data_IF_004581850697
#
_entry.id   IF_004581850697
#
_cell.length_a   1.000
_cell.length_b   1.000
_cell.length_c   1.000
_cell.angle_alpha   90.00
_cell.angle_beta   90.00
_cell.angle_gamma   90.00
#
_symmetry.space_group_name_H-M   'P 1'
#
loop_
_entity.id
_entity.type
_entity.pdbx_description
1 polymer ?
#
# COMPACT_ATOMS: atom_id res chain seq x y z
N UNK A 1 1.06 43.82 -0.52
CA UNK A 1 1.48 42.67 -1.69
C UNK A 1 1.13 41.23 -0.41
N UNK A 2 0.49 40.21 -0.99
CA UNK A 2 -0.04 39.33 0.36
C UNK A 2 1.40 38.02 -0.03
N UNK A 3 1.65 38.05 1.36
CA UNK A 3 2.69 37.17 1.11
C UNK A 3 2.56 35.72 0.54
N UNK A 4 3.19 35.32 -0.83
CA UNK A 4 2.83 33.92 -1.03
C UNK A 4 3.26 32.85 0.03
N UNK A 5 2.64 32.36 0.72
CA UNK A 5 2.68 31.68 2.02
C UNK A 5 3.47 30.33 1.11
N UNK A 6 4.69 29.91 1.22
CA UNK A 6 5.49 28.79 0.53
C UNK A 6 4.58 27.66 0.82
N UNK A 7 4.33 27.34 0.00
CA UNK A 7 3.16 25.55 0.29
C UNK A 7 4.28 24.66 0.77
N UNK A 8 4.47 24.46 1.84
CA UNK A 8 5.10 23.51 2.53
C UNK A 8 5.11 22.23 1.92
N UNK A 9 6.57 21.36 1.48
CA UNK A 9 6.82 20.28 0.63
C UNK A 9 6.00 19.20 1.37
N UNK A 10 5.11 18.43 1.51
CA UNK A 10 4.32 17.02 1.79
C UNK A 10 5.03 16.05 1.16
N UNK A 11 5.90 15.29 1.66
CA UNK A 11 6.40 13.73 1.07
C UNK A 11 5.67 12.46 1.51
N UNK A 12 5.51 11.48 0.36
CA UNK A 12 4.84 10.16 0.59
C UNK A 12 6.01 9.17 0.18
N UNK A 13 5.51 7.97 0.34
CA UNK A 13 6.69 7.27 -0.13
C UNK A 13 4.89 5.74 0.01
N UNK A 14 5.31 5.11 -1.82
CA UNK A 14 4.34 3.92 -1.95
C UNK A 14 5.50 2.81 -2.24
N UNK A 15 5.19 2.18 -1.68
CA UNK A 15 5.26 0.78 -2.22
C UNK A 15 5.21 -0.04 -3.34
N UNK A 16 5.98 -1.14 -3.94
CA UNK A 16 5.52 -1.45 -5.39
C UNK A 16 4.64 -0.18 -6.42
N UNK A 17 4.79 1.01 -6.27
CA UNK A 17 3.98 2.09 -6.81
C UNK A 17 4.51 2.17 -8.36
N UNK A 18 5.22 1.28 -9.38
CA UNK A 18 5.49 0.88 -10.59
C UNK A 18 4.42 0.59 -10.92
N UNK A 19 3.57 -0.47 -10.51
CA UNK A 19 2.35 -1.23 -11.15
C UNK A 19 1.30 -1.20 -10.86
N UNK A 20 -0.37 -1.63 -11.13
CA UNK A 20 -1.45 -2.07 -10.46
C UNK A 20 -1.14 -0.99 -9.50
N UNK A 21 -2.39 -1.33 -8.83
CA UNK A 21 -2.70 0.07 -7.70
C UNK A 21 -1.90 1.08 -6.99
N UNK A 22 -0.96 0.42 -6.88
CA UNK A 22 0.93 1.31 -6.53
C UNK A 22 0.95 2.50 -7.83
N UNK A 23 0.62 1.80 -8.93
CA UNK A 23 1.17 2.96 -10.13
C UNK A 23 -0.21 4.22 -9.59
N UNK A 24 -1.42 3.79 -9.72
CA UNK A 24 -2.65 4.89 -9.59
C UNK A 24 -2.56 5.45 -8.34
N UNK A 25 -1.95 4.89 -7.68
CA UNK A 25 -1.73 5.69 -6.15
C UNK A 25 -0.79 6.47 -5.96
N UNK A 26 0.40 6.36 -7.07
CA UNK A 26 1.40 7.15 -7.08
C UNK A 26 1.36 8.22 -8.00
N UNK A 27 0.24 8.29 -8.77
CA UNK A 27 -0.26 8.99 -10.39
C UNK A 27 -1.20 9.96 -9.22
N UNK A 28 -2.47 9.43 -7.70
CA UNK A 28 -3.17 10.39 -7.42
C UNK A 28 -2.63 10.92 -6.09
N UNK A 29 -1.58 10.62 -5.80
CA UNK A 29 -0.95 11.31 -4.98
C UNK A 29 0.42 12.44 -5.25
N UNK A 30 0.75 12.46 -6.35
CA UNK A 30 1.78 13.29 -7.30
C UNK A 30 0.56 14.39 -7.26
N UNK A 31 -0.50 14.08 -8.20
CA UNK A 31 -1.67 15.25 -8.53
C UNK A 31 -2.27 15.84 -7.56
N UNK A 32 -2.04 15.20 -5.81
CA UNK A 32 -2.75 15.62 -4.51
C UNK A 32 -1.44 16.30 -4.61
N UNK A 33 -0.76 16.83 -5.06
CA UNK A 33 0.84 17.74 -4.57
C UNK A 33 1.87 17.22 -3.56
N UNK A 34 1.71 16.00 -3.08
CA UNK A 34 2.86 15.35 -2.90
C UNK A 34 4.42 14.76 -3.13
N UNK A 35 5.29 15.34 -2.87
CA UNK A 35 6.14 15.09 -3.52
C UNK A 35 6.80 13.07 -3.14
N UNK A 36 6.70 12.64 -4.14
CA UNK A 36 6.12 10.85 -4.08
C UNK A 36 7.59 9.73 -4.14
N UNK A 37 7.83 9.36 -3.57
CA UNK A 37 8.90 8.50 -3.84
C UNK A 37 8.40 6.61 -3.70
N UNK A 38 8.96 6.71 -4.79
CA UNK A 38 8.35 4.83 -5.23
C UNK A 38 9.47 3.83 -5.00
N UNK A 39 8.95 2.50 -4.62
CA UNK A 39 9.95 1.50 -4.36
C UNK A 39 9.20 0.16 -4.91
N UNK A 40 10.26 -0.63 -5.50
CA UNK A 40 10.32 -1.82 -5.75
C UNK A 40 11.10 -2.63 -6.38
N UNK A 41 11.28 -3.81 -6.82
CA UNK A 41 12.40 -5.03 -7.42
C UNK A 41 13.02 -4.32 -8.80
N UNK A 42 11.49 -4.40 -9.62
CA UNK A 42 12.33 -3.78 -11.27
C UNK A 42 12.43 -2.61 -11.60
N UNK A 43 13.99 -2.35 -11.47
CA UNK A 43 14.18 -0.82 -11.68
C UNK A 43 13.72 -0.50 -12.88
N UNK A 44 14.08 -0.93 -14.41
CA UNK A 44 13.31 -0.25 -15.62
C UNK A 44 11.76 0.09 -15.34
N UNK A 45 10.92 -1.19 -14.36
CA UNK A 45 9.52 -0.30 -14.79
C UNK A 45 9.23 0.49 -13.29
N UNK A 46 9.87 1.12 -12.74
CA UNK A 46 9.87 1.66 -11.53
C UNK A 46 10.89 3.02 -12.08
N UNK A 47 12.01 2.92 -13.20
CA UNK A 47 12.15 4.13 -13.70
C UNK A 47 11.17 5.30 -14.81
N UNK A 48 10.50 4.18 -15.39
CA UNK A 48 9.67 4.12 -16.34
C UNK A 48 8.58 5.27 -15.54
N UNK A 49 8.11 4.86 -14.76
CA UNK A 49 6.67 4.74 -14.03
C UNK A 49 7.06 6.24 -13.30
N UNK A 50 8.29 6.74 -12.64
CA UNK A 50 8.76 7.72 -12.08
C UNK A 50 8.93 8.98 -12.99
N UNK A 51 9.21 8.43 -13.77
CA UNK A 51 9.91 9.53 -15.31
C UNK A 51 8.12 10.52 -15.49
N UNK A 52 7.68 8.72 -16.09
CA UNK A 52 5.98 9.29 -16.26
C UNK A 52 5.05 10.06 -15.52
N UNK A 53 5.33 10.34 -14.23
CA UNK A 53 4.56 10.56 -12.97
C UNK A 53 4.95 11.87 -12.00
N UNK A 54 6.30 11.88 -12.28
CA UNK A 54 6.95 13.38 -11.67
C UNK A 54 7.48 12.61 -9.98
N UNK A 55 7.10 11.15 -9.88
CA UNK A 55 7.86 10.64 -8.92
C UNK A 55 9.64 10.50 -9.14
N UNK A 56 10.27 9.83 -7.82
CA UNK A 56 11.21 9.21 -7.31
C UNK A 56 11.42 7.87 -7.41
N UNK A 57 12.26 6.90 -8.38
CA UNK A 57 12.42 6.03 -7.97
C UNK A 57 13.28 5.58 -6.83
N UNK A 58 13.16 4.40 -6.04
CA UNK A 58 14.62 3.62 -5.08
C UNK A 58 13.72 2.41 -5.93
N UNK A 59 15.28 1.62 -5.78
CA UNK A 59 15.16 0.14 -5.57
C UNK A 59 14.96 -0.34 -4.44
N UNK A 60 14.44 -1.35 -3.92
CA UNK A 60 14.33 -2.01 -2.65
C UNK A 60 13.46 -3.12 -2.80
N UNK A 61 13.76 -4.23 -1.80
CA UNK A 61 13.20 -4.99 -1.65
C UNK A 61 12.06 -4.98 -0.51
N UNK A 62 11.06 -5.13 0.61
CA UNK A 62 10.24 -4.66 1.15
C UNK A 62 10.61 -5.82 2.21
N UNK A 63 11.15 -7.01 2.11
CA UNK A 63 11.58 -8.01 2.73
C UNK A 63 12.59 -7.46 3.11
N UNK A 64 13.62 -6.92 2.89
CA UNK A 64 14.89 -6.14 3.33
C UNK A 64 14.95 -5.21 4.18
N UNK A 65 15.34 -5.58 5.62
CA UNK A 65 15.40 -4.27 6.59
C UNK A 65 16.22 -3.24 6.00
N UNK A 66 17.58 -3.81 5.58
CA UNK A 66 18.47 -2.64 5.24
C UNK A 66 18.16 -1.65 3.99
N UNK A 67 17.27 -2.28 2.98
CA UNK A 67 16.29 -1.56 1.95
C UNK A 67 15.62 -0.37 2.65
N UNK A 68 14.87 -0.90 3.36
CA UNK A 68 13.86 0.73 4.20
C UNK A 68 14.48 1.17 4.83
N UNK A 69 15.98 1.45 5.57
CA UNK A 69 16.75 1.92 6.27
C UNK A 69 17.47 3.01 4.88
N UNK A 70 17.71 2.12 3.81
CA UNK A 70 18.32 3.40 2.59
C UNK A 70 17.57 3.78 2.40
N UNK A 71 16.24 3.30 2.02
CA UNK A 71 15.15 4.04 0.85
C UNK A 71 14.79 5.45 2.30
N UNK A 72 14.63 5.23 3.48
CA UNK A 72 14.19 6.22 4.58
C UNK A 72 15.67 7.62 4.74
N UNK A 73 16.78 6.96 4.37
CA UNK A 73 17.71 7.95 4.47
C UNK A 73 17.82 8.59 3.10
N UNK A 74 17.07 8.50 2.20
CA UNK A 74 17.29 8.83 0.87
C UNK A 74 16.21 10.54 1.24
N UNK A 75 15.06 9.74 1.61
CA UNK A 75 13.70 10.47 2.21
C UNK A 75 13.94 11.59 2.97
N UNK A 76 14.82 11.08 4.08
CA UNK A 76 15.33 11.95 5.07
C UNK A 76 15.98 13.59 4.36
N UNK A 77 17.15 12.94 3.69
CA UNK A 77 18.08 14.54 2.98
C UNK A 77 16.95 15.15 1.97
N UNK A 78 15.70 14.71 1.74
CA UNK A 78 15.07 15.75 0.61
C UNK A 78 14.18 17.06 1.70
N UNK A 79 13.70 17.88 1.90
CA UNK A 79 13.51 19.07 2.23
C UNK A 79 11.81 18.23 2.25
N UNK A 80 11.40 19.05 3.51
CA UNK A 80 9.48 18.97 3.74
C UNK A 80 9.32 17.75 4.58
N UNK A 81 8.07 17.39 4.78
CA UNK A 81 7.41 16.61 5.94
C UNK A 81 7.40 15.61 5.48
N UNK A 82 7.39 14.05 6.00
CA UNK A 82 7.00 12.83 5.55
C UNK A 82 5.57 12.95 6.23
N UNK A 83 4.76 12.75 5.59
CA UNK A 83 3.25 12.69 5.75
C UNK A 83 2.50 11.20 5.61
N UNK A 84 3.19 10.80 4.51
CA UNK A 84 1.98 9.74 4.18
C UNK A 84 3.22 8.24 3.78
N UNK A 85 2.84 7.33 4.18
CA UNK A 85 3.27 5.82 3.69
C UNK A 85 2.06 5.28 3.14
N UNK A 86 2.42 4.62 1.82
CA UNK A 86 1.19 3.62 1.73
C UNK A 86 2.21 1.99 1.75
N UNK A 87 1.67 1.15 2.13
CA UNK A 87 1.92 -0.41 2.16
C UNK A 87 1.08 -1.00 1.37
N UNK A 88 1.53 -1.06 -0.16
CA UNK A 88 1.15 -1.28 -1.02
C UNK A 88 1.66 -2.15 -2.07
N UNK A 89 3.18 -2.79 -1.73
CA UNK A 89 3.52 -3.60 -1.77
C UNK A 89 2.85 -5.25 -1.53
N UNK A 90 2.79 -6.40 -2.37
CA UNK A 90 2.27 -7.50 -2.05
C UNK A 90 2.06 -8.87 -3.17
N UNK A 91 1.88 -9.73 -2.81
CA UNK A 91 2.11 -10.81 -3.88
C UNK A 91 1.46 -12.08 -3.82
N UNK A 92 0.23 -12.92 -4.11
CA UNK A 92 0.07 -13.84 -4.07
C UNK A 92 1.47 -14.97 -4.49
N UNK A 93 1.99 -15.65 -3.49
CA UNK A 93 2.79 -16.67 -3.18
C UNK A 93 2.44 -18.23 -3.28
N UNK A 94 2.34 -18.61 -4.74
CA UNK A 94 1.94 -20.05 -4.68
C UNK A 94 0.37 -20.48 -3.64
N UNK A 95 -0.72 -19.83 -4.20
CA UNK A 95 -2.83 -19.73 -4.15
C UNK A 95 -2.45 -21.20 -4.26
N UNK A 96 -2.47 -22.12 -3.58
CA UNK A 96 -3.08 -23.30 -3.11
C UNK A 96 -3.47 -23.78 -1.73
N UNK A 97 -3.64 -25.29 -1.53
CA UNK A 97 -4.35 -25.88 -0.28
C UNK A 97 -2.93 -25.26 0.59
N UNK A 98 -3.31 -25.71 1.26
CA UNK A 98 -2.36 -25.44 2.44
C UNK A 98 -1.08 -26.23 3.30
N UNK A 99 -1.83 -27.57 2.89
CA UNK A 99 -0.95 -28.58 2.62
C UNK A 99 -0.11 -29.35 1.71
N UNK A 100 -0.21 -28.34 0.27
CA UNK A 100 0.69 -28.36 -1.06
C UNK A 100 1.38 -26.71 -0.92
N UNK A 101 1.46 -26.20 0.32
CA UNK A 101 2.37 -25.19 -0.06
C UNK A 101 3.99 -25.31 0.71
N UNK A 102 5.01 -25.16 0.17
CA UNK A 102 6.10 -25.63 0.90
C UNK A 102 6.81 -24.54 1.75
N UNK A 103 7.04 -24.68 3.35
CA UNK A 103 7.48 -23.59 4.23
C UNK A 103 8.03 -22.26 3.59
N UNK A 104 9.26 -22.70 2.91
CA UNK A 104 9.67 -21.18 2.23
C UNK A 104 8.48 -20.80 1.11
N UNK A 105 7.39 -21.24 0.48
CA UNK A 105 6.33 -20.19 0.03
C UNK A 105 5.91 -19.48 0.89
N UNK A 106 5.34 -20.18 2.30
CA UNK A 106 4.29 -19.71 3.59
C UNK A 106 5.75 -18.50 3.85
N UNK A 107 6.38 -18.61 4.22
CA UNK A 107 7.89 -17.75 4.93
C UNK A 107 7.58 -16.94 3.97
N UNK A 108 7.71 -16.90 2.67
CA UNK A 108 7.91 -15.96 1.21
C UNK A 108 6.71 -14.98 1.26
N UNK A 109 5.47 -15.68 1.83
CA UNK A 109 4.20 -14.77 1.60
C UNK A 109 3.88 -14.09 3.20
N UNK A 110 4.02 -14.36 3.94
CA UNK A 110 4.32 -13.61 5.45
C UNK A 110 5.55 -12.51 4.85
N UNK A 111 6.80 -12.90 4.79
CA UNK A 111 7.79 -11.73 4.67
C UNK A 111 7.37 -10.26 3.49
N UNK A 112 6.53 -11.19 2.46
CA UNK A 112 6.32 -9.97 1.70
C UNK A 112 4.77 -9.18 1.68
N UNK A 113 3.80 -9.88 2.38
CA UNK A 113 2.48 -9.29 2.40
C UNK A 113 2.16 -8.74 3.97
N UNK A 114 3.42 -9.06 5.32
CA UNK A 114 3.14 -8.51 6.25
C UNK A 114 4.18 -8.16 6.65
N UNK A 115 5.42 -9.00 7.11
CA UNK A 115 6.64 -8.04 7.44
C UNK A 115 7.13 -7.00 7.00
N UNK A 116 7.10 -6.99 5.29
CA UNK A 116 7.53 -5.74 4.72
C UNK A 116 6.66 -4.63 4.70
N UNK A 117 5.34 -4.60 5.37
CA UNK A 117 4.57 -3.47 5.64
C UNK A 117 4.69 -3.09 7.37
N UNK A 118 5.02 -4.16 7.97
CA UNK A 118 5.69 -3.94 9.85
C UNK A 118 6.71 -3.31 9.69
N UNK A 119 7.73 -3.08 8.49
CA UNK A 119 9.14 -2.96 9.10
C UNK A 119 9.00 -1.46 8.09
N UNK A 120 7.99 -1.27 6.78
CA UNK A 120 8.19 0.24 6.76
C UNK A 120 7.03 1.03 8.01
N UNK A 121 5.81 0.54 8.12
CA UNK A 121 5.58 1.00 9.34
C UNK A 121 5.93 1.85 10.56
N UNK A 122 7.04 0.84 10.93
CA UNK A 122 8.29 0.70 12.70
C UNK A 122 8.37 2.25 11.82
N UNK A 123 9.62 2.57 10.64
CA UNK A 123 9.88 3.50 10.37
C UNK A 123 9.30 4.96 9.68
N UNK A 124 8.86 4.73 9.31
CA UNK A 124 7.38 6.07 8.71
C UNK A 124 6.62 6.25 10.35
N UNK A 125 6.01 6.25 11.16
CA UNK A 125 5.44 5.87 12.03
C UNK A 125 6.23 7.35 12.92
N UNK A 126 7.55 7.35 13.46
CA UNK A 126 8.07 7.99 14.29
C UNK A 126 8.20 9.62 13.21
N UNK A 127 8.38 9.45 11.76
CA UNK A 127 8.79 10.25 11.33
C UNK A 127 7.56 11.43 11.15
N UNK A 128 6.36 10.90 10.73
CA UNK A 128 4.80 11.07 10.47
C UNK A 128 4.68 11.98 11.79
N UNK A 129 4.66 11.49 12.87
CA UNK A 129 4.74 11.96 14.19
C UNK A 129 5.46 13.27 14.18
N UNK A 130 6.44 13.10 14.26
CA UNK A 130 7.62 14.31 14.01
C UNK A 130 7.29 15.49 12.87
N UNK A 131 6.81 14.92 11.81
CA UNK A 131 5.61 15.96 10.88
C UNK A 131 4.70 16.92 11.63
N UNK A 132 4.23 15.94 12.43
CA UNK A 132 2.97 16.77 13.38
C UNK A 132 1.54 15.78 12.69
N UNK A 133 1.92 14.68 12.24
CA UNK A 133 0.76 14.21 12.16
C UNK A 133 0.73 13.46 10.19
N UNK A 134 -0.09 12.79 10.21
CA UNK A 134 -0.29 12.19 8.90
C UNK A 134 -0.89 10.83 8.68
N UNK A 135 -0.60 9.87 7.42
CA UNK A 135 -1.08 8.77 7.56
C UNK A 135 -0.43 7.51 6.70
N UNK A 136 -0.70 6.24 7.56
CA UNK A 136 -0.28 5.45 6.81
C UNK A 136 -1.43 4.61 6.35
N UNK A 137 -1.49 4.40 4.80
CA UNK A 137 -2.10 3.05 4.17
C UNK A 137 -2.18 2.03 3.85
N UNK A 138 -2.20 0.75 4.23
CA UNK A 138 -2.06 -0.50 4.53
C UNK A 138 -3.19 -0.94 3.36
N UNK A 139 -2.31 -1.40 2.43
CA UNK A 139 -3.35 -2.29 1.48
C UNK A 139 -3.20 -3.21 1.35
N UNK A 140 -4.59 -3.87 2.33
CA UNK A 140 -5.19 -5.63 2.64
C UNK A 140 -5.19 -5.95 1.27
N UNK A 141 -6.22 -7.36 2.09
CA UNK A 141 -7.59 -7.62 1.17
C UNK A 141 -8.91 -7.74 1.68
N UNK A 142 -9.81 -7.99 0.54
CA UNK A 142 -11.27 -8.75 1.29
C UNK A 142 -10.50 -10.38 2.33
N UNK A 143 -9.56 -11.28 1.60
CA UNK A 143 -9.23 -12.30 2.17
C UNK A 143 -8.73 -12.12 4.03
N UNK A 144 -8.10 -10.86 4.37
CA UNK A 144 -8.05 -10.55 5.25
C UNK A 144 -9.85 -11.00 6.34
N UNK A 145 -10.66 -10.97 5.32
CA UNK A 145 -12.15 -11.11 6.53
C UNK A 145 -12.53 -12.48 6.30
N UNK A 146 -12.90 -12.92 4.53
CA UNK A 146 -13.16 -13.79 4.39
C UNK A 146 -12.08 -15.16 3.59
N UNK A 147 -12.94 -16.21 3.83
CA UNK A 147 -12.29 -17.22 3.32
C UNK A 147 -12.43 -18.14 2.36
N UNK A 148 -11.55 -18.37 1.54
CA UNK A 148 -11.18 -19.26 0.13
C UNK A 148 -10.37 -19.92 0.30
N UNK A 149 -11.06 -21.57 0.29
CA UNK A 149 -9.85 -22.66 -0.41
C UNK A 149 -8.70 -22.23 -1.02
N UNK A 150 -7.59 -22.46 -0.60
CA UNK A 150 -6.13 -22.24 -1.24
C UNK A 150 -5.59 -20.92 -1.27
N UNK A 151 -5.98 -20.02 -0.09
CA UNK A 151 -6.10 -18.25 0.06
C UNK A 151 -5.00 -18.59 1.61
N UNK A 152 -5.14 -19.70 2.51
CA UNK A 152 -4.99 -19.65 3.77
C UNK A 152 -3.85 -18.67 4.45
N UNK A 153 -2.88 -18.77 3.52
CA UNK A 153 -1.11 -17.98 4.13
C UNK A 153 -1.54 -16.87 3.87
N UNK A 154 -1.89 -16.11 2.84
CA UNK A 154 -2.17 -15.05 2.32
C UNK A 154 -3.37 -14.20 2.98
N UNK A 155 -4.32 -15.32 3.21
CA UNK A 155 -5.07 -14.38 4.35
C UNK A 155 -5.00 -14.15 5.57
N UNK A 156 -3.88 -15.27 6.19
CA UNK A 156 -3.12 -14.95 7.54
C UNK A 156 -2.54 -13.48 7.27
N UNK A 157 -2.19 -13.19 6.62
CA UNK A 157 -0.77 -12.37 6.22
C UNK A 157 -1.01 -10.99 6.29
N UNK A 158 -2.96 -10.94 5.58
CA UNK A 158 -3.98 -9.27 5.63
C UNK A 158 -4.66 -9.62 6.41
N UNK A 159 -4.69 -10.52 7.03
CA UNK A 159 -5.88 -10.54 8.60
C UNK A 159 -4.59 -9.80 9.70
N UNK A 160 -3.19 -10.05 9.58
CA UNK A 160 -2.11 -9.72 10.33
C UNK A 160 -2.04 -8.44 10.45
N UNK A 161 -2.04 -7.92 9.53
CA UNK A 161 -1.74 -6.54 8.69
C UNK A 161 -2.68 -5.50 9.75
N UNK A 162 -4.05 -5.92 9.15
CA UNK A 162 -5.40 -5.46 9.34
C UNK A 162 -5.19 -5.02 11.12
N UNK A 163 -4.50 -6.43 12.29
CA UNK A 163 -4.74 -6.05 13.62
C UNK A 163 -3.63 -5.33 13.89
N UNK A 164 -2.28 -5.53 13.02
CA UNK A 164 -1.22 -4.64 13.36
C UNK A 164 -1.62 -2.98 13.38
N UNK A 165 -2.26 -2.83 12.53
CA UNK A 165 -2.89 -1.62 11.84
C UNK A 165 -3.62 -0.57 13.24
N UNK A 166 -4.53 -1.42 13.55
CA UNK A 166 -5.09 -1.12 15.04
C UNK A 166 -4.76 -0.91 16.20
N UNK A 167 -3.59 -1.85 16.14
CA UNK A 167 -2.45 -1.38 17.02
C UNK A 167 -1.61 -0.05 17.39
N UNK A 168 -1.18 0.14 16.10
CA UNK A 168 -0.48 0.81 15.89
C UNK A 168 -0.82 2.76 15.90
N UNK A 169 -2.51 2.09 15.23
CA UNK A 169 -3.07 3.29 15.58
C UNK A 169 -3.41 4.17 17.19
N UNK A 170 -3.64 3.33 17.48
CA UNK A 170 -3.77 3.02 19.41
C UNK A 170 -2.36 3.55 19.79
N UNK A 171 -1.76 3.64 19.76
CA UNK A 171 -0.23 3.42 19.92
C UNK A 171 -0.04 5.01 20.15
N UNK A 172 -0.30 5.93 18.89
CA UNK A 172 0.18 7.21 18.15
C UNK A 172 -1.02 7.93 17.65
N UNK A 173 -2.10 7.37 18.32
CA UNK A 173 -3.51 8.64 17.54
C UNK A 173 -3.13 10.09 18.49
N UNK A 174 -2.54 10.43 19.50
CA UNK A 174 -3.01 11.59 19.75
C UNK A 174 -1.63 12.64 19.53
N UNK A 175 -0.20 11.34 18.86
CA UNK A 175 0.54 12.50 18.45
C UNK A 175 0.37 12.57 16.63
N UNK A 176 -0.88 12.41 16.54
CA UNK A 176 -1.76 12.49 14.89
C UNK A 176 -1.58 11.58 13.69
N UNK A 177 -1.06 10.30 14.31
CA UNK A 177 -1.10 9.23 13.59
C UNK A 177 -2.22 8.32 12.67
N UNK A 178 -2.41 8.70 11.78
CA UNK A 178 -4.09 7.50 10.88
C UNK A 178 -3.42 6.64 10.49
N UNK A 179 -4.00 5.25 10.20
CA UNK A 179 -3.69 4.29 10.49
C UNK A 179 -4.70 3.36 9.54
N UNK A 180 -4.54 3.72 8.29
CA UNK A 180 -6.06 3.36 7.30
C UNK A 180 -5.73 1.75 6.65
N UNK A 181 -6.52 0.83 7.06
CA UNK A 181 -6.72 -0.73 5.77
C UNK A 181 -7.89 -1.06 5.04
N UNK A 182 -6.70 -0.94 3.69
CA UNK A 182 -7.50 -0.32 2.68
C UNK A 182 -8.00 -1.99 1.92
N UNK A 183 -8.98 -2.63 2.07
CA UNK A 183 -9.23 -4.01 1.75
C UNK A 183 -9.98 -4.30 0.18
N UNK A 184 -9.48 -4.05 -0.71
CA UNK A 184 -10.03 -4.41 -2.40
C UNK A 184 -10.14 -5.97 -2.44
N UNK A 185 -11.31 -6.24 -3.26
CA UNK A 185 -11.11 -7.32 -3.51
C UNK A 185 -10.74 -7.41 -5.46
N UNK A 186 -11.37 -8.07 -6.15
CA UNK A 186 -10.98 -8.03 -7.61
C UNK A 186 -10.38 -6.62 -8.40
N UNK A 187 -9.40 -6.49 -8.34
CA UNK A 187 -8.61 -5.61 -8.98
C UNK A 187 -8.22 -5.89 -10.90
N UNK A 188 -8.20 -5.12 -11.53
CA UNK A 188 -7.47 -4.73 -12.88
C UNK A 188 -6.25 -4.58 -12.89
N UNK A 189 -5.58 -5.53 -11.54
CA UNK A 189 -3.99 -5.30 -12.32
C UNK A 189 -3.35 -6.84 -12.10
N UNK A 190 -1.76 -6.72 -12.28
CA UNK A 190 -1.20 -8.16 -12.63
C UNK A 190 -1.08 -9.13 -11.66
N UNK A 191 -1.82 -8.84 -10.50
CA UNK A 191 -1.56 -9.66 -9.38
C UNK A 191 -2.24 -11.04 -9.23
N UNK A 192 -3.56 -10.99 -10.47
CA UNK A 192 -4.05 -12.84 -10.96
C UNK A 192 -2.90 -13.38 -11.48
N UNK A 193 -2.28 -12.87 -12.34
CA UNK A 193 -0.84 -13.30 -13.28
C UNK A 193 0.52 -13.74 -12.43
N UNK A 194 0.47 -12.64 -11.57
CA UNK A 194 1.70 -13.31 -10.44
C UNK A 194 1.36 -14.45 -9.68
N UNK A 195 0.18 -14.64 -9.43
CA UNK A 195 -0.26 -15.06 -7.88
C UNK A 195 -0.79 -16.79 -8.65
N UNK A 196 -0.40 -17.18 -10.33
CA UNK A 196 -0.19 -17.39 -11.41
C UNK A 196 -2.24 -18.23 -10.99
N UNK A 197 -2.83 -17.26 -10.82
CA UNK A 197 -4.28 -17.75 -11.13
C UNK A 197 -4.66 -17.64 -12.53
N UNK A 198 -6.05 -17.79 -12.94
CA UNK A 198 -6.65 -17.97 -14.43
C UNK A 198 -6.79 -16.45 -14.59
N UNK A 199 -7.02 -16.13 -16.40
CA UNK A 199 -6.94 -14.55 -16.14
C UNK A 199 -8.57 -14.33 -16.44
N UNK A 200 -8.80 -13.14 -16.01
CA UNK A 200 -10.14 -12.79 -15.65
C UNK A 200 -10.33 -12.44 -16.99
N UNK A 201 -11.61 -12.76 -17.38
CA UNK A 201 -12.37 -12.58 -18.62
C UNK A 201 -12.43 -11.03 -18.99
N UNK A 202 -12.16 -10.21 -19.74
CA UNK A 202 -11.23 -8.86 -20.84
C UNK A 202 -13.07 -7.76 -19.58
N UNK A 203 -14.26 -8.67 -19.97
CA UNK A 203 -15.48 -7.75 -19.49
C UNK A 203 -15.87 -7.59 -17.62
N UNK A 204 -14.73 -8.68 -17.37
CA UNK A 204 -14.83 -8.28 -15.65
C UNK A 204 -13.54 -7.69 -15.84
N UNK A 205 -12.68 -7.73 -15.87
CA UNK A 205 -11.66 -7.12 -15.70
C UNK A 205 -11.71 -5.50 -15.95
N UNK A 206 -12.62 -5.40 -17.16
CA UNK A 206 -12.61 -3.35 -17.16
C UNK A 206 -13.93 -3.31 -16.10
N UNK A 207 -14.80 -4.42 -15.44
CA UNK A 207 -15.38 -4.01 -14.38
C UNK A 207 -14.91 -4.12 -13.00
N UNK A 208 -13.30 -4.54 -12.43
CA UNK A 208 -13.26 -4.61 -11.51
C UNK A 208 -12.69 -3.61 -11.25
N UNK A 209 -12.11 -3.51 -9.59
CA UNK A 209 -11.15 -1.85 -8.89
C UNK A 209 -10.33 -1.38 -10.09
N UNK A 210 -10.39 -0.32 -10.49
CA UNK A 210 -9.40 0.20 -11.60
C UNK A 210 -8.09 0.73 -10.53
N UNK A 211 -7.10 0.99 -10.77
CA UNK A 211 -5.65 1.53 -10.28
C UNK A 211 -5.79 2.75 -10.16
N UNK A 212 -6.58 3.63 -11.05
CA UNK A 212 -6.75 5.23 -10.73
C UNK A 212 -7.94 4.99 -9.59
N UNK A 213 -8.85 4.39 -9.45
CA UNK A 213 -10.17 4.58 -8.84
C UNK A 213 -9.47 4.41 -7.02
N UNK A 214 -8.69 3.39 -7.14
CA UNK A 214 -8.00 2.82 -5.72
C UNK A 214 -6.87 4.48 -5.14
N UNK A 215 -6.52 4.83 -6.05
CA UNK A 215 -5.73 5.81 -6.44
C UNK A 215 -6.49 7.28 -5.64
N UNK A 216 -7.47 7.32 -6.09
CA UNK A 216 -8.60 8.40 -6.18
C UNK A 216 -8.70 8.37 -4.89
N UNK A 217 -9.14 7.28 -4.02
CA UNK A 217 -9.53 7.15 -2.80
C UNK A 217 -8.65 7.07 -1.98
N UNK A 218 -7.31 6.57 -1.72
CA UNK A 218 -6.19 6.87 -1.45
C UNK A 218 -5.80 7.67 -1.00
N UNK A 219 -5.66 9.12 -1.84
CA UNK A 219 -5.51 10.10 -1.72
C UNK A 219 -6.57 11.01 -1.02
N UNK A 220 -8.25 10.54 -1.06
CA UNK A 220 -9.14 11.21 -0.35
C UNK A 220 -8.83 11.18 0.70
N UNK A 221 -8.67 9.94 1.35
CA UNK A 221 -8.10 9.40 2.74
C UNK A 221 -7.45 9.89 3.28
N UNK A 222 -5.74 10.07 2.85
CA UNK A 222 -4.93 11.38 2.70
C UNK A 222 -5.30 12.70 3.25
N UNK A 223 -6.14 12.92 2.67
CA UNK A 223 -6.50 14.65 2.66
C UNK A 223 -7.95 14.91 3.26
N UNK A 224 -8.19 14.02 4.63
CA UNK A 224 -9.34 14.22 5.59
C UNK A 224 -8.75 14.87 6.45
N UNK A 225 -9.66 15.75 7.18
CA UNK A 225 -9.15 17.08 8.17
C UNK A 225 -8.99 15.95 9.42
N UNK A 226 -7.97 16.55 9.82
CA UNK A 226 -6.96 15.80 10.93
C UNK A 226 -7.76 15.55 12.15
N UNK A 227 -8.63 15.47 12.75
CA UNK A 227 -9.83 14.89 13.38
C UNK A 227 -10.70 14.12 13.25
N UNK A 228 -10.88 13.11 11.50
CA UNK A 228 -11.29 12.78 11.14
C UNK A 228 -10.27 11.31 10.20
N UNK A 229 -10.71 9.65 10.42
CA UNK A 229 -9.96 9.23 9.52
C UNK A 229 -11.04 7.76 9.72
N UNK A 230 -10.45 7.21 8.06
CA UNK A 230 -10.94 6.02 8.00
C UNK A 230 -10.17 4.49 8.55
N UNK A 231 -10.62 3.82 9.05
CA UNK A 231 -9.75 3.13 10.27
C UNK A 231 -9.81 1.67 9.23
N UNK A 232 -10.87 1.35 8.45
CA UNK A 232 -10.91 0.28 7.91
C UNK A 232 -12.18 0.69 6.28
N UNK A 233 -11.63 0.58 5.20
CA UNK A 233 -12.62 0.13 3.99
C UNK A 233 -12.32 -1.02 3.29
N UNK A 234 -13.58 -1.44 3.21
CA UNK A 234 -13.98 -2.79 2.31
C UNK A 234 -14.60 -2.52 0.83
N UNK A 235 -13.78 -2.88 -0.06
CA UNK A 235 -14.46 -2.20 -1.63
C UNK A 235 -14.78 -3.56 -2.12
N UNK A 236 -15.70 -3.40 -3.07
CA UNK A 236 -15.88 -5.21 -4.26
C UNK A 236 -16.56 -4.48 -5.32
N UNK A 237 -15.97 -4.44 -6.69
CA UNK A 237 -16.77 -4.50 -8.05
C UNK A 237 -18.34 -5.10 -7.75
N UNK A 238 -19.30 -3.93 -7.89
CA UNK A 238 -20.80 -4.84 -8.13
C UNK A 238 -21.07 -6.15 -8.18
N UNK A 239 -19.95 -6.40 -9.74
CA UNK A 239 -20.27 -7.53 -10.39
C UNK A 239 -19.89 -8.83 -9.57
N UNK A 240 -19.13 -8.52 -8.57
CA UNK A 240 -18.48 -10.08 -7.79
C UNK A 240 -19.32 -10.43 -6.62
N UNK A 241 -19.92 -11.65 -6.98
CA UNK A 241 -20.72 -12.06 -5.96
C UNK A 241 -20.29 -12.06 -4.44
N UNK A 242 -20.93 -11.73 -3.50
CA UNK A 242 -20.32 -11.01 -2.32
C UNK A 242 -20.74 -12.49 -1.23
N UNK A 243 -20.38 -13.66 -1.08
CA UNK A 243 -20.82 -14.27 -0.43
C UNK A 243 -20.93 -14.14 0.95
N UNK A 244 -22.45 -14.21 1.80
CA UNK A 244 -22.01 -14.18 3.33
C UNK A 244 -20.81 -15.31 3.99
N UNK A 245 -20.81 -14.76 5.15
CA UNK A 245 -19.39 -15.65 5.55
C UNK A 245 -20.57 -17.09 6.54
#
# INVERSE_FOLDING_TARGET
>A
MPQKKSRKIRKALVTGGAKGYGLGITQALVQAGYQVWITGRDTKALNRAASKLGATAIQADVTSTADWDRVFAVIDQAPGKFEVLVNNAGAGIHIAPAVEQSDADMDLALAVNLNGALYGCRRAAPRIVMAGGGTIVNISSVCARQAWAGWSTYSAAKAGLEQFAKCLYLEHREQGLRVTSLAPSWGATEFGAAAKLDKQAAAVRKKSIQPAELGKIVADICALPSHLFVQEMVLWPSIQPVEPL
#
